data_IF_153643808401
#
_entry.id   IF_153643808401
#
_cell.length_a   1.000
_cell.length_b   1.000
_cell.length_c   1.000
_cell.angle_alpha   90.00
_cell.angle_beta   90.00
_cell.angle_gamma   90.00
#
_symmetry.space_group_name_H-M   'P 1'
#
loop_
_entity.id
_entity.type
_entity.pdbx_description
1 polymer ?
#
# COMPACT_ATOMS: atom_id res chain seq x y z
N UNK A 1 13.38 15.84 1.90
CA UNK A 1 13.01 15.86 2.83
C UNK A 1 11.93 16.07 2.87
N UNK A 2 10.63 17.01 2.11
CA UNK A 2 9.21 17.06 2.09
C UNK A 2 9.00 15.75 1.40
N UNK A 3 9.69 15.21 0.49
CA UNK A 3 9.09 13.66 0.18
C UNK A 3 9.11 12.42 0.80
N UNK A 4 9.83 12.39 2.14
CA UNK A 4 10.61 11.45 3.01
C UNK A 4 9.47 11.90 4.03
N UNK A 5 9.26 13.11 4.77
CA UNK A 5 8.51 13.41 5.76
C UNK A 5 6.85 13.69 5.91
N UNK A 6 6.54 13.19 6.80
CA UNK A 6 4.54 13.74 6.95
C UNK A 6 4.40 14.86 6.92
N UNK A 7 4.28 15.72 6.38
CA UNK A 7 3.65 17.16 6.58
C UNK A 7 2.66 17.59 7.35
N UNK A 8 1.48 16.49 6.96
CA UNK A 8 0.75 16.52 7.57
C UNK A 8 -0.61 17.74 7.36
N UNK A 9 -0.38 18.44 5.89
CA UNK A 9 -1.07 19.13 5.18
C UNK A 9 -1.65 19.39 4.05
N UNK A 10 -2.10 20.53 2.78
CA UNK A 10 -2.37 20.01 1.93
C UNK A 10 -1.25 20.82 1.07
N UNK A 11 -0.40 19.92 1.06
CA UNK A 11 1.07 19.97 0.48
C UNK A 11 1.03 18.40 -0.56
N UNK A 12 1.72 18.71 -1.93
CA UNK A 12 1.93 18.10 -2.55
C UNK A 12 3.40 17.54 -3.42
N UNK A 13 3.94 16.76 -3.18
CA UNK A 13 5.72 16.97 -3.88
C UNK A 13 5.20 15.82 -5.55
N UNK A 14 5.70 16.31 -5.92
CA UNK A 14 5.94 16.03 -7.69
C UNK A 14 7.24 16.04 -8.19
N UNK A 15 7.28 14.16 -8.16
CA UNK A 15 8.94 13.77 -8.54
C UNK A 15 8.89 13.49 -9.56
N UNK A 16 9.87 13.67 -10.82
CA UNK A 16 9.88 13.11 -12.48
C UNK A 16 10.72 11.69 -12.11
N UNK A 17 10.46 10.79 -13.06
CA UNK A 17 11.37 9.69 -13.17
C UNK A 17 11.62 9.41 -14.29
N UNK A 18 12.35 8.79 -14.16
CA UNK A 18 13.81 7.65 -15.70
C UNK A 18 12.83 7.16 -16.43
N UNK A 19 12.86 6.03 -15.46
CA UNK A 19 11.59 4.48 -15.90
C UNK A 19 10.96 4.07 -14.95
N UNK A 20 10.78 2.71 -14.95
CA UNK A 20 9.65 2.17 -14.04
C UNK A 20 10.47 1.69 -13.00
N UNK A 21 11.85 1.58 -13.03
CA UNK A 21 12.71 0.85 -12.18
C UNK A 21 12.75 2.45 -11.20
N UNK A 22 13.20 3.39 -11.46
CA UNK A 22 13.43 4.45 -10.92
C UNK A 22 12.21 4.82 -10.33
N UNK A 23 10.73 5.01 -10.85
CA UNK A 23 9.45 5.19 -10.43
C UNK A 23 9.02 4.42 -8.79
N UNK A 24 9.97 3.14 -9.17
CA UNK A 24 9.46 2.22 -7.46
C UNK A 24 10.57 2.30 -6.94
N UNK A 25 11.64 2.42 -7.28
CA UNK A 25 12.70 2.85 -5.97
C UNK A 25 12.33 4.35 -5.22
N UNK A 26 11.90 5.21 -6.10
CA UNK A 26 11.06 6.75 -5.20
C UNK A 26 9.94 6.27 -4.56
N UNK A 27 9.23 5.51 -4.97
CA UNK A 27 7.95 5.00 -4.27
C UNK A 27 8.00 4.20 -2.95
N UNK A 28 9.23 3.39 -3.44
CA UNK A 28 9.43 3.29 -1.74
C UNK A 28 10.43 3.49 -0.96
N UNK A 29 10.84 4.69 -1.40
CA UNK A 29 12.07 5.39 -0.61
C UNK A 29 10.96 6.30 0.35
N UNK A 30 10.30 5.20 1.37
CA UNK A 30 9.95 6.08 2.38
C UNK A 30 9.93 5.03 3.83
N UNK A 31 10.16 5.55 4.95
CA UNK A 31 9.30 4.83 6.23
C UNK A 31 7.96 4.48 6.41
N UNK A 32 7.42 5.07 5.40
CA UNK A 32 5.83 4.60 5.31
C UNK A 32 5.31 3.56 3.97
N UNK A 33 4.39 3.08 4.05
CA UNK A 33 4.00 2.18 3.22
C UNK A 33 2.12 1.67 3.61
N UNK A 34 2.02 2.90 3.68
CA UNK A 34 -0.22 2.79 3.53
C UNK A 34 -0.90 2.54 2.61
N UNK A 35 -1.14 3.39 1.79
CA UNK A 35 -1.69 3.16 0.29
C UNK A 35 -1.17 3.96 -1.17
N UNK A 36 -1.48 3.94 -1.98
CA UNK A 36 -0.57 4.32 -3.24
C UNK A 36 -1.86 4.01 -4.21
N UNK A 37 -1.26 4.81 -5.28
CA UNK A 37 -1.87 4.78 -7.02
C UNK A 37 -1.46 4.54 -8.22
N UNK A 38 -1.77 3.41 -9.03
CA UNK A 38 -1.19 3.61 -10.29
C UNK A 38 -1.81 3.78 -11.37
N UNK A 39 -1.89 4.38 -12.41
CA UNK A 39 -1.95 5.07 -13.40
C UNK A 39 -1.66 4.35 -14.96
N UNK A 40 -2.31 3.90 -15.34
CA UNK A 40 -1.73 3.63 -17.32
C UNK A 40 -3.28 2.83 -17.61
N UNK A 41 -2.80 3.75 -19.01
CA UNK A 41 -3.60 2.94 -20.40
C UNK A 41 -3.41 1.06 -20.69
N UNK A 42 -1.94 0.99 -19.91
CA UNK A 42 -2.05 -0.68 -19.84
C UNK A 42 -2.63 -1.19 -18.96
N UNK A 43 -3.71 -1.66 -18.37
CA UNK A 43 -3.75 -2.45 -17.22
C UNK A 43 -3.37 -3.26 -16.31
N UNK A 44 -2.33 -3.87 -17.50
CA UNK A 44 -1.67 -5.36 -17.16
C UNK A 44 -0.09 -4.67 -16.47
N UNK A 45 0.25 -3.82 -17.02
CA UNK A 45 1.34 -3.29 -16.71
C UNK A 45 1.36 -2.53 -15.66
N UNK A 46 -0.23 -1.86 -15.16
CA UNK A 46 -0.14 -1.26 -13.99
C UNK A 46 -0.29 -2.28 -12.60
N UNK A 47 -1.00 -3.24 -13.12
CA UNK A 47 -1.57 -3.97 -12.09
C UNK A 47 0.42 -4.43 -11.84
N UNK A 48 1.50 -5.22 -12.76
CA UNK A 48 2.54 -5.97 -12.92
C UNK A 48 3.45 -4.78 -11.66
N UNK A 49 3.50 -3.19 -12.18
CA UNK A 49 3.92 -2.55 -10.68
C UNK A 49 3.55 -2.40 -9.74
N UNK A 50 1.83 -2.44 -9.45
CA UNK A 50 1.00 -2.55 -8.89
C UNK A 50 1.77 -3.30 -7.44
N UNK A 51 2.38 -4.41 -8.04
CA UNK A 51 3.25 -5.18 -7.06
C UNK A 51 4.16 -5.12 -6.51
N UNK A 52 4.86 -4.18 -7.43
CA UNK A 52 6.00 -3.67 -7.03
C UNK A 52 6.39 -2.58 -5.85
N UNK A 53 4.99 -1.82 -5.53
CA UNK A 53 5.04 -0.94 -4.57
C UNK A 53 4.91 -1.09 -2.74
N UNK A 54 5.45 -1.07 -1.95
CA UNK A 54 5.49 -1.63 -0.68
C UNK A 54 4.41 -0.83 0.29
N UNK A 55 3.62 -1.28 -0.30
CA UNK A 55 2.11 -0.55 0.63
C UNK A 55 1.28 -1.62 1.12
N UNK A 56 0.34 -1.54 2.22
CA UNK A 56 -0.66 -2.66 2.50
C UNK A 56 -1.50 -2.29 1.67
N UNK A 57 -2.06 -1.42 0.48
CA UNK A 57 -2.89 -1.02 -0.36
C UNK A 57 -2.72 -0.10 -1.55
N UNK A 58 -2.63 -0.45 -2.80
CA UNK A 58 -2.29 -0.13 -3.73
C UNK A 58 -4.02 0.03 -5.08
N UNK A 59 -4.27 1.14 -5.10
CA UNK A 59 -5.45 1.40 -6.29
C UNK A 59 -4.82 1.31 -7.59
N UNK A 60 -5.27 0.78 -8.70
CA UNK A 60 -5.39 0.84 -9.90
C UNK A 60 -5.64 1.09 -10.82
N UNK A 61 -5.88 2.42 -11.85
CA UNK A 61 -6.87 3.33 -12.31
C UNK A 61 -7.84 3.75 -11.31
N UNK A 62 -7.27 4.26 -10.69
CA UNK A 62 -8.64 4.46 -9.66
C UNK A 62 -9.83 3.51 -9.27
N UNK A 63 -9.13 2.21 -8.88
CA UNK A 63 -10.40 1.39 -8.18
C UNK A 63 -10.85 1.75 -7.05
N UNK A 64 -12.26 1.24 -7.02
CA UNK A 64 -12.92 1.57 -5.37
C UNK A 64 -12.16 1.32 -4.51
N UNK A 65 -12.38 1.47 -3.19
CA UNK A 65 -12.05 0.66 -2.16
C UNK A 65 -13.21 -0.25 -2.01
N UNK A 66 -12.85 -0.77 -1.21
CA UNK A 66 -12.75 -2.61 -1.22
C UNK A 66 -13.02 -3.24 0.39
N UNK A 67 -14.26 -2.77 1.39
CA UNK A 67 -14.19 -2.91 2.82
C UNK A 67 -14.12 -4.57 2.79
N UNK A 68 -13.98 -5.71 1.92
CA UNK A 68 -13.93 -7.01 2.18
C UNK A 68 -12.56 -7.30 1.93
N UNK A 69 -11.60 -6.66 1.49
CA UNK A 69 -10.27 -6.79 1.12
C UNK A 69 -9.52 -6.50 2.49
N UNK A 70 -8.78 -6.39 3.37
CA UNK A 70 -7.79 -6.67 4.81
C UNK A 70 -7.01 -5.13 3.94
N UNK A 71 -7.02 -4.01 4.98
CA UNK A 71 -6.48 -2.88 5.24
C UNK A 71 -5.91 -2.30 6.18
N UNK A 72 -4.36 -1.79 5.79
CA UNK A 72 -3.73 -1.55 7.01
C UNK A 72 -1.88 -1.35 6.72
N UNK A 73 -0.83 -0.64 6.77
CA UNK A 73 0.14 -0.42 6.54
C UNK A 73 1.38 -1.19 6.37
N UNK A 74 2.44 -0.98 5.40
CA UNK A 74 3.75 -1.44 6.04
C UNK A 74 4.70 -0.63 6.53
N UNK A 75 5.70 -1.35 7.01
CA UNK A 75 6.71 -0.25 7.78
C UNK A 75 6.08 0.84 8.69
N UNK A 76 6.85 1.79 9.12
CA UNK A 76 5.59 2.35 9.95
C UNK A 76 4.86 3.31 9.90
N UNK A 77 3.78 2.72 9.01
CA UNK A 77 2.37 2.58 8.63
C UNK A 77 2.02 2.40 9.53
N UNK A 78 2.19 1.30 9.86
CA UNK A 78 1.44 0.59 11.04
C UNK A 78 2.01 -0.97 11.28
N UNK A 79 1.21 -2.05 12.19
CA UNK A 79 1.19 -3.39 12.02
C UNK A 79 -0.22 -3.98 11.60
N UNK A 80 -0.29 -4.77 11.65
CA UNK A 80 -1.64 -5.55 11.72
C UNK A 80 -2.88 -5.25 10.01
N UNK A 81 -4.21 -5.65 10.25
CA UNK A 81 -4.88 -5.48 9.37
C UNK A 81 -6.26 -5.54 10.01
N UNK A 82 -7.09 -4.13 9.30
CA UNK A 82 -8.41 -4.11 9.33
C UNK A 82 -9.00 -4.48 8.14
N UNK A 83 -10.60 -4.80 8.59
CA UNK A 83 -11.60 -5.31 7.34
C UNK A 83 -11.23 -6.50 6.44
N UNK A 84 -12.43 -7.58 6.16
CA UNK A 84 -12.21 -8.71 5.55
C UNK A 84 -12.04 -9.85 6.65
N UNK A 85 -11.41 -10.99 6.65
CA UNK A 85 -11.40 -12.37 7.11
C UNK A 85 -9.74 -11.79 8.25
N UNK A 86 -9.01 -11.35 7.42
CA UNK A 86 -7.44 -11.14 8.57
C UNK A 86 -7.98 -10.63 8.92
N UNK A 87 -8.97 -9.14 9.01
CA UNK A 87 -9.17 -7.90 9.84
C UNK A 87 -9.77 -8.93 10.91
N UNK A 88 -10.90 -9.74 11.21
CA UNK A 88 -11.99 -10.33 11.81
C UNK A 88 -10.66 -11.52 12.78
N UNK A 89 -9.66 -12.21 11.81
CA UNK A 89 -8.93 -13.21 12.53
C UNK A 89 -8.03 -12.49 13.69
N UNK A 90 -7.52 -11.54 13.65
CA UNK A 90 -6.68 -10.43 14.48
C UNK A 90 -6.91 -10.37 15.88
N UNK A 91 -8.88 -10.41 15.77
CA UNK A 91 -9.27 -10.53 17.46
C UNK A 91 -9.98 -11.79 17.93
N UNK A 92 -8.87 -12.96 17.01
CA UNK A 92 -9.33 -14.61 17.22
C UNK A 92 -8.03 -14.86 18.13
N UNK A 93 -8.19 -16.17 19.36
CA UNK A 93 -7.61 -16.92 19.68
C UNK A 93 -7.21 -18.00 18.85
N UNK A 94 -6.33 -18.52 18.35
CA UNK A 94 -5.73 -19.82 17.96
C UNK A 94 -5.21 -20.66 18.96
N UNK A 95 -6.18 -22.01 18.82
CA UNK A 95 -6.02 -22.93 19.75
C UNK A 95 -5.59 -24.25 19.30
N UNK A 96 -5.04 -25.28 19.39
CA UNK A 96 -5.29 -26.58 19.02
C UNK A 96 -5.65 -27.47 20.27
N UNK A 97 -6.39 -28.56 19.85
CA UNK A 97 -6.92 -29.89 20.47
C UNK A 97 -6.22 -30.80 20.35
N UNK A 98 -5.38 -31.50 20.85
CA UNK A 98 -4.92 -32.77 20.34
C UNK A 98 -5.58 -33.52 21.63
N UNK A 99 -6.22 -35.10 20.17
CA UNK A 99 -6.90 -36.06 20.59
C UNK A 99 -6.44 -37.28 20.63
#
# INVERSE_FOLDING_TARGET
TIAQEEIFGPVLSIIAYEDEDDAAAIANDSVYGLSGGVWSADGERAKAFARRIRTGQIEVNGGAFNASAPFGGYKNSGYGREYGPHGFEEFLEIKSLQL
#
